data_IF_013966363413
#
_entry.id   IF_013966363413
#
_cell.length_a   1.000
_cell.length_b   1.000
_cell.length_c   1.000
_cell.angle_alpha   90.00
_cell.angle_beta   90.00
_cell.angle_gamma   90.00
#
_symmetry.space_group_name_H-M   'P 1'
#
loop_
_entity.id
_entity.type
_entity.pdbx_description
1 polymer ?
#
# COMPACT_ATOMS: atom_id res chain seq x y z
N UNK A 1 -9.93 -2.83 2.82
CA UNK A 1 -8.73 -2.09 2.70
C UNK A 1 -8.18 -1.70 3.71
N UNK A 2 -8.79 -0.07 3.58
CA UNK A 2 -8.73 0.71 4.92
C UNK A 2 -8.88 0.86 6.11
N UNK A 3 -9.76 -0.86 6.49
CA UNK A 3 -11.00 -1.20 8.01
C UNK A 3 -10.15 -0.84 8.54
N UNK A 4 -8.76 -1.24 9.32
CA UNK A 4 -7.99 -1.38 10.33
C UNK A 4 -7.29 0.09 10.60
N UNK A 5 -6.66 1.22 9.35
CA UNK A 5 -6.55 2.64 9.81
C UNK A 5 -8.24 3.28 10.61
N UNK A 6 -9.15 3.05 9.63
CA UNK A 6 -10.38 3.78 10.23
C UNK A 6 -10.85 2.74 11.82
N UNK A 7 -10.41 2.09 11.92
CA UNK A 7 -11.17 1.26 13.50
C UNK A 7 -9.92 1.68 14.22
N UNK A 8 -9.04 2.27 14.21
CA UNK A 8 -7.71 2.63 14.96
C UNK A 8 -7.72 4.20 15.37
N UNK A 9 -8.85 5.00 14.47
CA UNK A 9 -8.98 6.49 14.65
C UNK A 9 -8.02 7.03 13.71
N UNK A 10 -7.64 6.43 12.58
CA UNK A 10 -6.50 7.41 11.64
C UNK A 10 -7.11 7.11 10.41
N UNK A 11 -6.87 8.30 9.63
CA UNK A 11 -7.31 8.53 8.54
C UNK A 11 -6.28 8.36 7.18
N UNK A 12 -6.78 7.48 6.41
CA UNK A 12 -5.67 7.45 4.82
C UNK A 12 -5.25 8.39 3.76
N UNK A 13 -4.21 9.22 4.15
CA UNK A 13 -4.27 10.43 3.10
C UNK A 13 -3.74 10.50 1.95
N UNK A 14 -3.62 9.00 0.76
CA UNK A 14 -3.43 8.57 -0.15
C UNK A 14 -4.50 8.62 -0.81
N UNK A 15 -3.80 9.12 -2.34
CA UNK A 15 -5.23 8.77 -2.87
C UNK A 15 -5.93 7.86 -3.47
N UNK A 16 -7.20 7.67 -3.37
CA UNK A 16 -8.26 6.26 -3.69
C UNK A 16 -7.78 5.69 -2.27
N UNK A 17 -7.11 5.90 -0.98
CA UNK A 17 -7.11 5.00 -0.20
C UNK A 17 -6.06 4.02 -0.53
N UNK A 18 -4.66 4.52 -1.08
CA UNK A 18 -4.24 3.55 -1.85
C UNK A 18 -2.85 2.87 -0.54
N UNK A 19 -2.39 1.65 -0.24
CA UNK A 19 -1.56 1.31 0.34
C UNK A 19 0.06 1.07 -0.19
N UNK A 20 0.28 1.21 -1.57
CA UNK A 20 1.76 1.25 -1.85
C UNK A 20 1.30 0.30 -3.89
N UNK A 21 2.40 0.12 -4.26
CA UNK A 21 2.19 0.02 -5.58
C UNK A 21 3.36 -1.05 -6.10
N UNK A 22 3.47 -1.71 -7.40
CA UNK A 22 4.21 -2.48 -7.72
C UNK A 22 5.31 -1.64 -8.47
N UNK A 23 6.47 -2.62 -8.05
CA UNK A 23 7.78 -1.97 -8.35
C UNK A 23 7.76 -2.14 -10.12
N UNK A 24 7.79 -0.67 -10.84
CA UNK A 24 8.02 -0.68 -12.43
C UNK A 24 8.87 0.56 -12.37
N UNK A 25 9.46 0.21 -13.95
CA UNK A 25 10.22 1.18 -14.55
C UNK A 25 9.70 2.44 -14.90
N UNK A 26 8.03 2.74 -15.26
CA UNK A 26 7.49 3.79 -15.45
C UNK A 26 6.18 3.87 -14.69
N UNK A 27 6.09 5.22 -13.83
CA UNK A 27 4.76 5.25 -13.04
C UNK A 27 3.59 5.34 -13.65
N UNK A 28 3.16 5.26 -14.88
CA UNK A 28 1.92 4.78 -15.70
C UNK A 28 1.64 3.23 -15.85
N UNK A 29 2.69 2.60 -15.84
CA UNK A 29 2.82 1.01 -15.75
C UNK A 29 2.26 0.67 -13.83
N UNK A 30 1.91 1.51 -12.92
CA UNK A 30 2.15 0.87 -11.50
C UNK A 30 1.10 0.38 -11.69
N UNK A 31 0.74 -0.64 -10.50
CA UNK A 31 -0.14 -1.41 -9.96
C UNK A 31 -0.67 -1.09 -8.91
N UNK A 32 -1.36 -0.71 -8.55
CA UNK A 32 -1.69 -0.15 -7.14
C UNK A 32 -2.95 -0.95 -6.05
N UNK A 33 -2.54 -0.67 -4.82
CA UNK A 33 -3.24 -1.90 -3.80
C UNK A 33 -3.89 -0.51 -3.25
N UNK A 34 -5.03 -0.77 -4.09
CA UNK A 34 -6.00 0.47 -3.89
C UNK A 34 -7.92 -0.24 -3.92
N UNK A 35 -8.77 0.28 -3.55
CA UNK A 35 -10.10 -0.24 -3.31
C UNK A 35 -10.24 -0.29 -4.84
N UNK A 36 -11.16 -2.04 -5.08
CA UNK A 36 -11.10 -2.26 -6.20
C UNK A 36 -10.24 -2.96 -7.60
N UNK A 37 -9.43 -2.95 -7.65
CA UNK A 37 -8.36 -3.72 -8.30
C UNK A 37 -8.44 -5.03 -7.64
N UNK A 38 -8.01 -5.52 -8.65
CA UNK A 38 -8.61 -7.20 -8.46
C UNK A 38 -7.23 -8.06 -8.86
N UNK A 39 -6.25 -7.60 -9.29
CA UNK A 39 -4.76 -7.83 -9.82
C UNK A 39 -4.55 -8.61 -8.27
N UNK A 40 -3.90 -9.72 -8.22
CA UNK A 40 -3.38 -10.36 -6.97
C UNK A 40 -1.41 -9.75 -6.99
N UNK A 41 -1.13 -9.66 -5.50
CA UNK A 41 0.28 -9.55 -5.20
C UNK A 41 1.19 -9.96 -6.02
N UNK A 42 0.92 -11.86 -6.45
CA UNK A 42 1.58 -12.70 -7.44
C UNK A 42 1.76 -12.55 -8.68
N UNK A 43 1.09 -11.56 -9.25
CA UNK A 43 0.90 -11.20 -10.32
C UNK A 43 2.43 -10.15 -10.87
N UNK A 44 2.91 -9.46 -9.79
CA UNK A 44 3.87 -8.58 -9.65
C UNK A 44 5.13 -9.41 -8.97
N UNK A 45 6.53 -8.82 -9.40
CA UNK A 45 8.04 -9.14 -9.07
C UNK A 45 8.05 -8.89 -7.41
N UNK A 46 7.93 -7.01 -7.28
CA UNK A 46 7.95 -6.44 -6.04
C UNK A 46 7.06 -5.72 -6.20
N UNK A 47 6.77 -5.27 -4.96
CA UNK A 47 5.64 -4.18 -4.81
C UNK A 47 6.06 -3.79 -2.84
N UNK A 48 5.39 -2.06 -3.19
CA UNK A 48 5.42 -1.65 -1.66
C UNK A 48 4.28 -1.60 -0.90
N UNK A 49 4.61 -1.82 0.55
CA UNK A 49 3.34 -1.40 1.11
C UNK A 49 3.95 -0.19 2.05
N UNK A 50 3.01 0.52 2.02
CA UNK A 50 3.42 2.77 2.26
C UNK A 50 2.33 3.01 2.71
N UNK A 51 1.41 2.49 3.88
CA UNK A 51 0.38 3.37 4.34
C UNK A 51 0.77 4.43 4.58
N UNK A 52 0.21 5.62 4.18
CA UNK A 52 0.11 7.18 4.13
C UNK A 52 -0.84 7.77 5.42
N UNK A 53 -1.09 7.85 6.65
CA UNK A 53 -1.92 7.77 7.54
C UNK A 53 -1.70 8.79 8.44
N UNK A 54 -2.53 9.36 9.14
CA UNK A 54 -2.87 10.30 10.26
C UNK A 54 -3.88 10.23 10.85
N UNK A 55 -3.61 10.66 12.41
CA UNK A 55 -4.45 10.45 13.19
C UNK A 55 -5.52 12.15 12.78
N UNK A 56 -6.65 11.89 13.42
CA UNK A 56 -7.73 12.41 13.55
C UNK A 56 -7.16 13.68 13.66
N UNK A 57 -7.47 15.18 13.10
CA UNK A 57 -7.17 16.73 13.29
C UNK A 57 -5.63 16.76 13.64
N UNK A 58 -4.66 15.86 13.06
CA UNK A 58 -3.51 16.21 13.40
C UNK A 58 -2.46 16.93 12.20
N UNK A 59 -1.79 17.32 12.11
CA UNK A 59 -1.16 18.39 11.23
C UNK A 59 0.29 17.52 10.86
N UNK A 60 0.33 15.98 11.23
CA UNK A 60 1.42 15.36 11.02
C UNK A 60 0.18 14.36 10.43
N UNK A 61 1.33 13.59 9.49
CA UNK A 61 0.89 12.24 8.83
C UNK A 61 2.48 11.38 8.83
N UNK A 62 2.49 10.10 8.43
CA UNK A 62 3.01 9.05 9.08
C UNK A 62 3.13 8.35 7.61
N UNK A 63 4.00 7.71 7.40
CA UNK A 63 4.25 7.08 6.06
C UNK A 63 5.40 6.01 6.54
N UNK A 64 5.01 4.62 6.15
CA UNK A 64 6.39 3.27 6.57
C UNK A 64 5.85 2.79 5.41
N UNK A 65 7.45 2.75 4.29
CA UNK A 65 7.26 1.71 3.19
C UNK A 65 8.62 0.80 3.72
N UNK A 66 7.80 -0.39 2.89
CA UNK A 66 8.52 -1.46 2.52
C UNK A 66 8.58 -2.14 1.50
N UNK A 67 9.64 -2.70 1.20
CA UNK A 67 9.25 -3.66 -0.29
C UNK A 67 9.28 -5.06 -0.15
N UNK A 68 8.09 -5.21 -0.55
CA UNK A 68 7.83 -7.72 -0.19
C UNK A 68 7.67 -8.10 -1.90
N UNK A 69 8.17 -9.24 -1.82
CA UNK A 69 7.71 -10.23 -3.00
C UNK A 69 7.18 -11.61 -2.16
N UNK A 70 6.67 -12.32 -3.09
CA UNK A 70 6.30 -13.50 -2.81
C UNK A 70 7.02 -14.63 -3.85
N UNK A 71 7.88 -15.37 -2.51
CA UNK A 71 8.66 -16.83 -2.88
C UNK A 71 7.68 -17.69 -2.67
N UNK A 72 7.26 -18.97 -3.55
CA UNK A 72 6.34 -19.88 -3.29
C UNK A 72 5.25 -19.75 -2.50
N UNK A 73 4.45 -18.81 -2.85
CA UNK A 73 3.65 -18.13 -2.36
C UNK A 73 3.16 -17.53 -0.62
N UNK A 74 4.58 -17.69 -0.04
CA UNK A 74 5.40 -16.86 1.17
C UNK A 74 5.39 -15.24 0.96
N UNK A 75 5.05 -14.52 1.81
CA UNK A 75 4.98 -12.94 1.59
C UNK A 75 7.06 -12.89 2.55
N UNK A 76 7.57 -12.53 2.10
CA UNK A 76 9.20 -11.46 2.14
C UNK A 76 9.23 -9.99 1.91
N UNK A 77 9.57 -9.57 2.91
CA UNK A 77 10.49 -8.49 2.52
C UNK A 77 12.14 -8.22 2.46
N UNK A 78 12.51 -7.39 1.67
CA UNK A 78 13.63 -7.10 1.16
C UNK A 78 14.05 -6.09 2.08
#
# INVERSE_FOLDING_TARGET
MNKQITEKGYVNFDFLGNLGHSIERRSGDRIYIEKGNKKKLSEVSYFTFEPHISKGNSEYGYKWENIYYLEEGKLKEL
#
